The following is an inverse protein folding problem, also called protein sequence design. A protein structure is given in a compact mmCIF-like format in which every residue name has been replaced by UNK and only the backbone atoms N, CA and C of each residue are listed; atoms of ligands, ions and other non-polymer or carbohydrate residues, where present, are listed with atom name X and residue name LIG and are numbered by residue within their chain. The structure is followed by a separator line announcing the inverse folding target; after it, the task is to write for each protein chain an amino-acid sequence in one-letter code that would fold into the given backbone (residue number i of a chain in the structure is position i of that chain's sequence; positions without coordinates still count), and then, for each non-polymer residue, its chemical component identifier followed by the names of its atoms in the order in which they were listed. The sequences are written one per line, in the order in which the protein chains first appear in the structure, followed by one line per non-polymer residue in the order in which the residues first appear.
data_IF_395246551100
#
_entry.id   IF_395246551100
#
_cell.length_a   1.000
_cell.length_b   1.000
_cell.length_c   1.000
_cell.angle_alpha   90.00
_cell.angle_beta   90.00
_cell.angle_gamma   90.00
#
_symmetry.space_group_name_H-M   'P 1'
#
loop_
_entity.id
_entity.type
_entity.pdbx_description
1 polymer ?
#
# COMPACT_ATOMS: atom_id res chain seq x y z
N UNK A 1 -27.33 -50.95 -44.87
CA UNK A 1 -26.69 -49.65 -46.23
C UNK A 1 -25.32 -49.39 -45.24
N UNK A 2 -24.45 -49.65 -45.98
CA UNK A 2 -22.72 -49.64 -45.31
C UNK A 2 -22.44 -48.19 -45.93
N UNK A 3 -22.10 -47.35 -44.90
CA UNK A 3 -20.82 -46.23 -44.96
C UNK A 3 -20.04 -46.65 -44.06
N UNK A 4 -18.85 -46.95 -44.28
CA UNK A 4 -17.15 -47.23 -43.58
C UNK A 4 -16.55 -46.02 -44.44
N UNK A 5 -15.54 -45.67 -43.33
CA UNK A 5 -14.17 -45.14 -43.42
C UNK A 5 -14.56 -43.31 -43.75
N UNK A 6 -13.49 -42.59 -43.29
CA UNK A 6 -11.82 -42.72 -42.60
C UNK A 6 -11.04 -42.05 -42.01
N UNK A 7 -10.35 -41.75 -41.06
CA UNK A 7 -8.81 -41.82 -40.77
C UNK A 7 -8.52 -40.11 -40.97
N UNK A 8 -7.67 -39.49 -40.02
CA UNK A 8 -6.82 -40.27 -38.43
C UNK A 8 -5.67 -39.06 -38.65
N UNK A 9 -4.96 -38.87 -37.77
CA UNK A 9 -4.61 -39.34 -36.38
C UNK A 9 -4.42 -38.91 -35.04
N UNK A 10 -4.26 -39.54 -34.19
CA UNK A 10 -3.49 -39.17 -32.82
C UNK A 10 -2.45 -38.37 -32.44
N UNK A 11 -2.48 -38.06 -30.96
CA UNK A 11 -1.30 -37.90 -30.10
C UNK A 11 -1.66 -38.10 -28.88
N UNK A 12 -0.91 -39.05 -27.87
CA UNK A 12 -1.47 -39.53 -26.58
C UNK A 12 -0.63 -38.34 -25.71
N UNK A 13 -0.96 -38.35 -24.21
CA UNK A 13 -0.18 -38.31 -23.20
C UNK A 13 -1.60 -38.90 -22.17
N UNK A 14 -1.19 -40.02 -21.41
CA UNK A 14 -1.62 -40.34 -19.84
C UNK A 14 -0.72 -40.31 -19.27
N UNK A 15 -1.55 -39.04 -18.69
CA UNK A 15 -0.18 -38.85 -17.37
C UNK A 15 -1.57 -39.75 -15.77
N UNK A 16 -0.33 -41.12 -15.69
CA UNK A 16 -0.99 -41.75 -14.53
C UNK A 16 -1.11 -40.77 -13.09
N UNK A 17 -2.34 -41.23 -12.68
CA UNK A 17 -2.91 -40.63 -11.58
C UNK A 17 -2.16 -41.33 -10.86
N UNK A 18 -0.90 -40.98 -9.78
CA UNK A 18 -0.22 -41.96 -8.19
C UNK A 18 -0.85 -41.48 -7.00
N UNK A 19 -1.94 -41.47 -6.94
CA UNK A 19 -3.03 -42.34 -5.68
C UNK A 19 -1.59 -42.35 -4.72
N UNK A 20 -0.99 -40.87 -4.13
CA UNK A 20 -0.94 -41.06 -2.85
C UNK A 20 -1.71 -40.10 -1.47
N UNK A 21 -2.41 -41.60 -0.62
CA UNK A 21 -3.05 -41.11 0.28
C UNK A 21 -2.09 -40.70 1.54
N UNK A 22 -1.83 -39.42 1.60
CA UNK A 22 -1.73 -38.75 2.94
C UNK A 22 -2.79 -38.47 3.54
N UNK A 23 -2.99 -39.40 4.82
CA UNK A 23 -3.27 -38.84 5.79
C UNK A 23 -2.86 -38.16 6.84
N UNK A 24 -2.99 -36.58 5.94
CA UNK A 24 -2.35 -35.51 6.69
C UNK A 24 -3.42 -34.72 7.36
N UNK A 25 -3.63 -34.27 8.60
CA UNK A 25 -4.59 -33.27 9.19
C UNK A 25 -4.34 -32.45 8.21
N UNK A 26 -5.53 -31.65 7.65
CA UNK A 26 -5.75 -30.94 6.77
C UNK A 26 -6.08 -29.63 8.00
N UNK A 27 -4.66 -29.12 8.63
CA UNK A 27 -4.05 -28.00 8.75
C UNK A 27 -4.87 -27.19 7.79
N UNK A 28 -5.95 -26.70 7.98
CA UNK A 28 -6.35 -25.13 7.37
C UNK A 28 -5.04 -24.17 7.64
N UNK A 29 -4.22 -24.32 7.14
CA UNK A 29 -2.92 -23.27 7.12
C UNK A 29 -4.24 -21.91 6.79
N UNK A 30 -4.32 -21.39 8.15
CA UNK A 30 -4.90 -20.09 8.19
C UNK A 30 -3.97 -19.21 7.58
N UNK A 31 -4.66 -18.46 6.21
CA UNK A 31 -4.05 -17.54 5.45
C UNK A 31 -4.03 -17.27 6.74
N UNK A 32 -2.75 -16.83 7.66
CA UNK A 32 -2.73 -15.85 8.02
C UNK A 32 -2.02 -14.95 7.44
N UNK A 33 -2.86 -13.34 7.30
CA UNK A 33 -2.01 -12.25 6.09
C UNK A 33 -0.94 -12.39 6.98
N UNK A 34 0.27 -12.19 6.50
CA UNK A 34 1.29 -11.99 6.44
C UNK A 34 1.21 -10.96 7.39
N UNK A 35 1.60 -10.60 8.84
CA UNK A 35 1.81 -9.16 9.00
C UNK A 35 3.27 -8.48 8.27
N UNK A 36 2.42 -7.96 7.39
CA UNK A 36 3.59 -7.02 6.51
C UNK A 36 4.11 -5.84 7.83
N UNK A 37 4.93 -5.96 7.49
CA UNK A 37 5.76 -5.25 8.55
C UNK A 37 5.39 -3.45 8.38
N UNK A 38 4.24 -3.00 9.08
CA UNK A 38 3.66 -1.95 8.98
C UNK A 38 4.31 -0.65 9.50
N UNK A 39 5.63 -0.86 8.46
CA UNK A 39 6.76 -0.17 8.62
C UNK A 39 7.17 0.41 7.55
N UNK A 40 6.92 1.94 7.66
CA UNK A 40 7.42 2.69 5.86
C UNK A 40 8.99 3.14 6.43
N UNK A 41 9.63 2.99 4.73
CA UNK A 41 10.93 4.15 4.63
C UNK A 41 10.80 5.05 4.13
N UNK A 42 12.06 5.57 4.76
CA UNK A 42 12.16 6.78 3.50
C UNK A 42 12.10 6.35 2.05
N UNK A 43 11.59 6.70 0.87
CA UNK A 43 11.98 6.54 -0.35
C UNK A 43 11.46 4.46 -0.86
N UNK A 44 10.92 4.22 0.10
CA UNK A 44 10.33 3.01 -0.18
C UNK A 44 8.94 2.74 -0.19
N UNK A 45 7.98 2.58 -1.27
CA UNK A 45 6.88 2.45 -1.39
C UNK A 45 6.28 0.91 -0.62
N UNK A 46 5.10 1.60 0.14
CA UNK A 46 4.22 0.22 0.59
C UNK A 46 3.13 0.17 0.52
N UNK A 47 2.34 -0.94 0.03
CA UNK A 47 1.09 -1.08 -0.89
C UNK A 47 0.58 -1.45 0.40
N UNK A 48 -0.78 -0.96 0.87
CA UNK A 48 -1.48 -1.65 2.24
C UNK A 48 -2.97 -1.78 1.47
N UNK A 49 -3.90 -2.76 1.82
CA UNK A 49 -4.76 -3.44 1.39
C UNK A 49 -5.74 -2.19 2.41
N UNK A 50 -6.78 -1.67 2.20
CA UNK A 50 -8.21 -1.29 3.02
C UNK A 50 -9.70 -1.53 2.55
N UNK A 51 -11.08 -1.80 3.84
CA UNK A 51 -12.14 -1.70 3.39
C UNK A 51 -13.27 -1.51 3.88
N UNK A 52 -12.93 -0.07 4.20
CA UNK A 52 -13.42 0.98 4.72
C UNK A 52 -13.94 1.14 5.89
N UNK A 53 -14.34 -0.30 6.48
CA UNK A 53 -14.08 -0.70 8.07
C UNK A 53 -12.63 -0.75 8.86
N UNK A 54 -12.10 -1.10 8.29
CA UNK A 54 -10.38 -1.03 8.63
C UNK A 54 -9.34 -0.08 7.74
N UNK A 55 -9.22 1.05 8.73
CA UNK A 55 -7.76 1.41 7.50
C UNK A 55 -6.70 0.90 7.99
N UNK A 56 -5.35 0.87 7.11
CA UNK A 56 -4.35 0.73 7.42
C UNK A 56 -3.54 1.78 7.82
N UNK A 57 -2.72 0.81 9.18
CA UNK A 57 -1.45 1.60 9.63
C UNK A 57 -0.30 1.55 9.79
N UNK A 58 0.66 2.50 8.95
CA UNK A 58 1.90 2.04 9.30
C UNK A 58 3.12 3.00 10.07
N UNK A 59 4.01 2.71 10.43
CA UNK A 59 4.80 3.44 11.58
C UNK A 59 6.04 3.90 10.78
N UNK A 60 6.14 5.16 11.00
CA UNK A 60 7.75 5.75 10.35
C UNK A 60 8.43 5.98 11.36
N UNK A 61 9.85 6.06 11.68
CA UNK A 61 10.71 5.83 12.53
C UNK A 61 11.58 7.17 12.14
N UNK A 62 11.56 8.55 13.02
CA UNK A 62 12.50 9.31 12.32
C UNK A 62 13.71 9.79 13.43
N UNK A 63 14.95 9.31 13.33
CA UNK A 63 15.67 9.80 14.01
C UNK A 63 16.37 11.13 14.57
N UNK A 64 15.53 12.22 13.62
CA UNK A 64 15.93 13.74 15.02
C UNK A 64 14.99 14.38 13.80
N UNK A 65 14.67 15.90 14.04
CA UNK A 65 14.01 16.69 13.45
C UNK A 65 14.38 16.55 11.96
N UNK A 66 12.80 16.57 10.81
CA UNK A 66 12.64 16.39 9.84
C UNK A 66 11.74 17.47 8.97
N UNK A 67 11.81 17.32 7.67
CA UNK A 67 10.07 17.43 6.80
C UNK A 67 9.95 15.95 6.19
N UNK A 68 8.96 15.76 6.48
CA UNK A 68 8.18 14.51 5.18
C UNK A 68 7.24 15.06 4.12
N UNK A 69 7.48 14.39 2.83
CA UNK A 69 6.21 14.57 2.33
C UNK A 69 5.86 13.07 2.49
N UNK A 70 4.44 13.27 1.87
CA UNK A 70 3.62 11.85 1.83
C UNK A 70 2.37 11.32 0.24
N UNK A 71 2.47 10.54 -0.45
CA UNK A 71 1.50 10.00 -1.46
C UNK A 71 0.38 9.07 -0.98
N UNK A 72 -0.81 9.24 -0.78
CA UNK A 72 -0.98 8.14 -1.18
C UNK A 72 -1.87 7.92 -2.14
N UNK A 73 -1.57 7.18 -3.40
CA UNK A 73 -2.12 6.27 -4.27
C UNK A 73 -2.93 5.54 -4.59
N UNK A 74 -4.20 5.79 -5.06
CA UNK A 74 -5.02 4.61 -5.46
C UNK A 74 -4.39 3.27 -6.72
N UNK A 75 -4.45 2.37 -6.48
CA UNK A 75 -4.48 1.45 -7.22
C UNK A 75 -5.62 0.40 -7.81
N UNK A 76 -6.78 1.74 -7.48
CA UNK A 76 -8.13 1.13 -8.29
C UNK A 76 -8.37 1.92 -9.64
N UNK A 77 -9.69 1.47 -9.76
CA UNK A 77 -9.81 2.67 -11.00
C UNK A 77 -10.23 3.97 -10.90
N UNK A 78 -9.58 5.30 -11.53
CA UNK A 78 -9.53 6.50 -11.24
C UNK A 78 -11.11 6.55 -10.53
N UNK A 79 -11.09 7.47 -9.42
CA UNK A 79 -12.60 8.05 -9.06
C UNK A 79 -12.93 6.90 -8.18
N UNK A 80 -12.79 5.43 -7.82
CA UNK A 80 -13.04 4.50 -6.97
C UNK A 80 -12.90 4.51 -5.65
N UNK A 81 -11.70 5.25 -5.10
CA UNK A 81 -11.26 5.01 -4.00
C UNK A 81 -10.39 6.67 -4.07
N UNK A 82 -10.76 7.29 -2.68
CA UNK A 82 -11.19 8.45 -2.56
C UNK A 82 -9.87 8.33 -1.25
N UNK A 83 -8.11 8.76 -1.41
CA UNK A 83 -7.92 8.61 -0.31
C UNK A 83 -7.23 9.54 0.85
N UNK A 84 -7.21 9.14 2.45
CA UNK A 84 -7.06 10.21 3.44
C UNK A 84 -5.42 9.70 4.11
N UNK A 85 -4.73 10.46 4.46
CA UNK A 85 -3.96 10.45 5.02
C UNK A 85 -3.85 10.83 6.14
N UNK A 86 -3.70 10.81 7.27
CA UNK A 86 -3.52 11.21 8.88
C UNK A 86 -2.28 11.19 9.65
N UNK A 87 -1.80 12.06 9.70
CA UNK A 87 0.10 11.84 10.82
C UNK A 87 -0.03 11.98 12.14
N UNK A 88 -0.21 11.07 12.83
CA UNK A 88 -0.09 11.36 14.35
C UNK A 88 1.06 11.45 15.06
N UNK A 89 2.03 12.24 16.20
CA UNK A 89 2.95 11.87 16.81
C UNK A 89 2.80 10.17 18.04
N UNK A 90 3.64 10.13 18.74
CA UNK A 90 3.63 9.09 19.77
C UNK A 90 2.75 9.22 20.90
N UNK A 91 2.05 10.22 21.35
CA UNK A 91 1.12 10.62 22.20
C UNK A 91 -0.36 10.12 21.38
N UNK A 92 -0.57 10.15 20.06
CA UNK A 92 -1.05 10.14 19.01
C UNK A 92 -1.80 11.48 19.14
N UNK A 93 -1.25 12.82 19.04
CA UNK A 93 -1.76 13.89 18.81
C UNK A 93 -1.87 13.78 17.11
N UNK A 94 -2.67 14.30 16.69
CA UNK A 94 -3.03 14.51 15.39
C UNK A 94 -1.85 15.85 15.13
N UNK A 95 -0.93 15.65 13.85
CA UNK A 95 -0.12 16.58 12.96
C UNK A 95 -0.48 17.00 12.12
N UNK A 96 -1.03 16.11 11.20
CA UNK A 96 -1.78 16.64 9.88
C UNK A 96 -2.94 15.49 9.10
N UNK A 97 -4.00 15.94 8.63
CA UNK A 97 -4.73 15.34 8.15
C UNK A 97 -5.40 15.80 6.28
N UNK A 98 -5.00 14.92 5.43
CA UNK A 98 -5.24 15.30 4.05
C UNK A 98 -6.33 14.44 3.14
N UNK A 99 -6.94 14.38 2.38
CA UNK A 99 -8.11 14.12 1.53
C UNK A 99 -7.85 14.26 0.42
N UNK A 100 -7.18 15.49 -0.21
CA UNK A 100 -7.30 15.73 -1.34
C UNK A 100 -5.61 16.01 -2.46
N UNK A 101 -4.94 16.13 -3.23
CA UNK A 101 -3.63 16.52 -3.67
C UNK A 101 -4.28 17.86 -4.14
N UNK A 102 -2.95 19.03 -3.50
CA UNK A 102 -3.25 20.57 -3.53
C UNK A 102 -3.20 21.22 -5.15
N UNK A 103 -2.97 19.61 -6.46
CA UNK A 103 -2.93 20.20 -7.19
C UNK A 103 -3.34 19.88 -8.73
N UNK A 104 -4.84 19.13 -7.89
CA UNK A 104 -5.37 18.19 -9.85
C UNK A 104 -7.00 18.26 -9.06
N UNK A 105 -7.68 19.20 -9.21
CA UNK A 105 -9.40 19.29 -8.99
C UNK A 105 -10.34 18.34 -9.74
N UNK A 106 -9.16 17.12 -9.81
CA UNK A 106 -9.79 15.19 -10.18
C UNK A 106 -9.15 14.64 -9.88
N UNK A 107 -7.96 15.33 -8.43
CA UNK A 107 -7.46 13.64 -8.20
C UNK A 107 -7.31 13.53 -6.45
N UNK A 108 -7.77 11.91 -6.63
CA UNK A 108 -8.91 11.92 -5.10
C UNK A 108 -7.48 11.14 -4.94
N UNK A 109 -6.41 11.12 -5.05
CA UNK A 109 -5.29 11.20 -4.08
C UNK A 109 -4.56 11.87 -3.31
N UNK A 110 -4.77 11.63 -1.65
CA UNK A 110 -4.49 12.60 -0.68
C UNK A 110 -2.71 12.73 -1.16
N UNK A 111 -2.56 13.79 -0.88
CA UNK A 111 -0.69 14.26 -0.72
C UNK A 111 -0.56 15.11 0.24
N UNK A 112 0.55 15.04 1.00
CA UNK A 112 1.40 15.74 2.08
C UNK A 112 2.35 16.35 1.49
N UNK A 113 1.91 17.89 0.83
CA UNK A 113 3.50 18.33 0.66
C UNK A 113 5.03 18.27 1.17
N UNK A 114 4.33 18.72 2.37
CA UNK A 114 4.94 18.74 3.44
C UNK A 114 5.08 18.99 4.88
N UNK A 115 5.44 18.14 5.70
CA UNK A 115 4.87 18.18 7.13
C UNK A 115 6.55 18.08 7.90
N UNK A 116 6.84 18.86 8.99
CA UNK A 116 7.96 19.16 10.23
C UNK A 116 7.30 17.71 11.14
N UNK A 117 8.25 17.27 11.42
CA UNK A 117 8.44 16.34 12.29
C UNK A 117 9.11 16.83 13.47
N UNK A 118 8.98 17.45 14.70
CA UNK A 118 9.75 17.98 15.34
C UNK A 118 10.61 17.38 16.30
N UNK A 119 10.52 16.33 16.24
CA UNK A 119 11.60 15.08 17.42
C UNK A 119 11.62 14.02 16.92
N UNK A 120 12.80 13.43 17.38
CA UNK A 120 12.78 11.90 17.16
C UNK A 120 11.87 10.95 17.72
N UNK A 121 11.39 10.39 17.14
CA UNK A 121 10.46 9.74 17.88
C UNK A 121 9.69 8.26 16.42
N UNK A 122 8.90 7.30 16.88
CA UNK A 122 7.76 7.35 16.11
C UNK A 122 6.11 7.35 15.91
N UNK A 123 5.82 7.85 14.47
CA UNK A 123 5.15 8.27 14.08
C UNK A 123 4.26 7.34 13.44
N UNK A 124 2.84 7.72 13.41
CA UNK A 124 1.64 7.06 12.81
C UNK A 124 0.78 7.80 11.60
N UNK A 125 1.09 6.57 10.38
CA UNK A 125 0.09 7.25 9.48
C UNK A 125 -1.24 6.34 9.16
N UNK A 126 -2.06 6.72 9.25
CA UNK A 126 -3.54 6.18 8.92
C UNK A 126 -3.67 6.40 7.71
N UNK A 127 -3.82 6.02 7.05
CA UNK A 127 -4.55 5.44 5.59
C UNK A 127 -5.83 4.85 5.12
N UNK A 128 -6.73 5.58 4.82
CA UNK A 128 -8.21 5.06 4.76
C UNK A 128 -8.60 5.83 3.56
N UNK A 129 -9.93 5.42 2.84
CA UNK A 129 -11.11 5.93 2.24
C UNK A 129 -11.72 7.75 2.89
N UNK A 130 -12.07 8.03 1.90
CA UNK A 130 -12.64 9.73 2.44
C UNK A 130 -13.67 9.11 2.87
N UNK A 131 -14.26 9.43 4.37
CA UNK A 131 -15.38 8.22 5.23
C UNK A 131 -15.34 7.47 5.61
N UNK A 132 -14.79 6.44 4.91
CA UNK A 132 -14.38 5.17 5.47
C UNK A 132 -15.30 4.75 4.63
N UNK A 133 -15.27 4.67 3.29
CA UNK A 133 -16.73 4.09 2.15
C UNK A 133 -15.94 3.21 0.96
N UNK A 134 -14.89 3.10 0.68
CA UNK A 134 -14.34 2.64 0.00
C UNK A 134 -13.14 1.61 0.30
N UNK A 135 -13.22 0.17 -0.63
CA UNK A 135 -12.08 -0.26 -0.23
C UNK A 135 -10.81 -0.72 -1.24
N UNK A 136 -9.55 -1.06 -1.47
CA UNK A 136 -8.75 -1.34 -2.39
C UNK A 136 -7.52 -1.34 -2.13
N UNK A 137 -6.95 -1.34 -2.86
CA UNK A 137 -5.15 -1.19 -2.46
C UNK A 137 -4.46 0.21 -3.06
N UNK A 138 -3.81 0.64 -1.70
CA UNK A 138 -3.22 1.99 -1.75
C UNK A 138 -1.74 2.02 -1.65
N UNK A 139 -1.08 2.29 -2.92
CA UNK A 139 0.22 2.63 -2.47
C UNK A 139 0.68 4.26 -1.37
N UNK A 140 1.53 3.47 -0.94
CA UNK A 140 2.28 4.80 -0.22
C UNK A 140 3.28 5.11 -0.17
N UNK A 141 3.99 5.88 -0.19
CA UNK A 141 4.74 6.81 -0.57
C UNK A 141 5.69 7.59 0.59
N UNK A 142 6.24 7.51 1.45
CA UNK A 142 6.77 9.00 2.15
C UNK A 142 8.72 8.96 1.66
N UNK A 143 8.51 10.13 1.29
CA UNK A 143 9.86 11.07 1.63
C UNK A 143 10.25 11.92 2.57
N UNK A 144 11.68 11.74 3.14
CA UNK A 144 12.00 12.20 4.36
C UNK A 144 13.31 13.21 3.60
N UNK A 145 13.54 14.54 4.11
CA UNK A 145 14.14 15.82 3.91
C UNK A 145 14.79 16.53 5.06
N UNK A 146 15.95 16.82 5.28
CA UNK A 146 16.75 17.36 6.35
C UNK A 146 16.12 18.78 6.22
N UNK A 147 15.42 19.63 7.24
CA UNK A 147 14.85 20.72 7.53
C UNK A 147 15.87 22.25 7.41
N UNK A 148 16.82 21.46 7.16
CA UNK A 148 18.10 22.80 6.64
C UNK A 148 18.74 22.44 5.09
N UNK A 149 18.29 21.67 4.73
CA UNK A 149 18.58 21.37 2.93
C UNK A 149 18.59 22.32 1.80
N UNK A 150 16.96 22.97 1.90
CA UNK A 150 16.61 24.03 1.14
C UNK A 150 17.32 24.96 0.67
N UNK A 151 18.13 25.15 2.10
CA UNK A 151 18.72 27.05 1.88
C UNK A 151 19.93 27.04 1.40
N UNK A 152 20.53 25.49 0.98
CA UNK A 152 22.26 25.43 0.31
C UNK A 152 22.44 25.54 -1.49
N UNK A 153 21.32 25.68 -1.68
CA UNK A 153 21.52 25.63 -3.50
C UNK A 153 21.49 26.88 -4.52
N UNK A 154 21.38 28.13 -3.55
CA UNK A 154 21.13 29.19 -4.52
C UNK A 154 21.89 30.71 -3.91
N UNK A 155 23.24 30.36 -3.39
CA UNK A 155 24.20 31.16 -2.83
C UNK A 155 25.93 30.90 -3.84
N UNK A 156 25.34 30.24 -4.77
CA UNK A 156 27.02 30.12 -5.53
C UNK A 156 26.76 29.75 -7.41
N UNK A 157 25.99 31.02 -7.91
CA UNK A 157 27.66 31.13 -9.19
C UNK A 157 27.12 32.82 -9.30
#
# INVERSE_FOLDING_TARGET
MLRFLSHGPLVRTNIMLVIGIFLGTLAMARYAPRQQDNRILSGQPVIVDIDADNPAYLSYTADSPQRISIVAHSLEEDGVLDTVIEVTDAQGNKLAYVDDGANRADNVDAQLDVLYLPEAGIYTLRIDSFNGVSAGQVEVLLEASSPFMEQISHDGV
#
